data_IF_925351265573
#
_entry.id   IF_925351265573
#
_cell.length_a   1.000
_cell.length_b   1.000
_cell.length_c   1.000
_cell.angle_alpha   90.00
_cell.angle_beta   90.00
_cell.angle_gamma   90.00
#
_symmetry.space_group_name_H-M   'P 1'
#
loop_
_entity.id
_entity.type
_entity.pdbx_description
1 polymer ?
#
# COMPACT_ATOMS: atom_id res chain seq x y z
N UNK A 1 -6.78 -16.07 -4.99
CA UNK A 1 -7.30 -14.95 -5.70
C UNK A 1 -7.35 -15.17 -7.36
N UNK A 2 -8.33 -14.69 -7.65
CA UNK A 2 -8.53 -14.30 -9.14
C UNK A 2 -7.85 -13.53 -9.61
N UNK A 3 -6.28 -13.23 -9.30
CA UNK A 3 -5.62 -12.00 -9.85
C UNK A 3 -5.98 -11.22 -11.47
N UNK A 4 -6.27 -12.22 -11.69
CA UNK A 4 -6.74 -12.15 -13.56
C UNK A 4 -7.97 -11.05 -13.58
N UNK A 5 -8.92 -11.03 -12.86
CA UNK A 5 -10.13 -10.21 -12.68
C UNK A 5 -10.03 -8.68 -11.81
N UNK A 6 -8.70 -8.17 -11.64
CA UNK A 6 -8.39 -7.35 -10.65
C UNK A 6 -7.93 -6.13 -11.84
N UNK A 7 -7.64 -5.22 -12.16
CA UNK A 7 -7.03 -4.34 -12.82
C UNK A 7 -5.61 -4.23 -12.62
N UNK A 8 -4.63 -3.61 -13.88
CA UNK A 8 -3.63 -4.32 -14.16
C UNK A 8 -2.47 -3.69 -12.94
N UNK A 9 -3.00 -2.62 -12.67
CA UNK A 9 -2.55 -1.36 -11.46
C UNK A 9 -2.30 -2.06 -10.45
N UNK A 10 -3.92 -2.84 -10.03
CA UNK A 10 -3.87 -3.45 -8.83
C UNK A 10 -3.07 -4.80 -8.34
N UNK A 11 -3.09 -5.20 -10.01
CA UNK A 11 -2.16 -6.77 -9.93
C UNK A 11 -0.55 -5.96 -9.30
N UNK A 12 -0.20 -4.84 -9.90
CA UNK A 12 1.03 -4.24 -9.71
C UNK A 12 1.11 -4.05 -8.05
N UNK A 13 0.02 -3.58 -7.49
CA UNK A 13 0.10 -2.51 -6.33
C UNK A 13 -0.04 -4.12 -5.03
N UNK A 14 -0.20 -5.31 -5.82
CA UNK A 14 -0.53 -6.03 -5.02
C UNK A 14 1.50 -7.11 -4.76
N UNK A 15 1.78 -6.99 -6.39
CA UNK A 15 2.80 -7.05 -6.20
C UNK A 15 4.07 -6.37 -5.55
N UNK A 16 4.19 -5.48 -5.03
CA UNK A 16 4.79 -4.46 -4.42
C UNK A 16 4.49 -4.43 -3.09
N UNK A 17 3.15 -4.48 -2.83
CA UNK A 17 2.26 -5.16 -1.03
C UNK A 17 3.11 -6.37 -0.61
N UNK A 18 3.49 -7.44 -1.39
CA UNK A 18 4.42 -8.35 -1.14
C UNK A 18 5.26 -8.22 -0.82
N UNK A 19 6.42 -7.77 -1.82
CA UNK A 19 7.83 -7.14 -1.80
C UNK A 19 7.86 -6.15 -0.49
N UNK A 20 7.13 -5.00 0.14
CA UNK A 20 7.17 -4.64 0.94
C UNK A 20 6.72 -5.47 2.46
N UNK A 21 5.95 -6.40 2.29
CA UNK A 21 5.80 -7.48 3.52
C UNK A 21 7.27 -8.19 3.75
N UNK A 22 7.87 -8.71 2.45
CA UNK A 22 9.14 -9.37 2.62
C UNK A 22 9.95 -8.67 3.20
N UNK A 23 10.29 -7.72 2.60
CA UNK A 23 11.59 -6.79 3.15
C UNK A 23 11.55 -6.04 4.48
N UNK A 24 10.17 -6.15 5.29
CA UNK A 24 10.02 -6.34 6.54
C UNK A 24 9.84 -7.68 7.54
N UNK A 25 9.82 -8.89 7.22
CA UNK A 25 9.70 -9.90 7.74
C UNK A 25 8.17 -9.91 8.12
N UNK A 26 7.57 -9.57 7.39
CA UNK A 26 5.89 -9.52 7.36
C UNK A 26 5.72 -10.93 6.72
N UNK A 27 4.98 -11.99 7.35
CA UNK A 27 4.38 -13.38 7.19
C UNK A 27 3.26 -13.34 5.66
N UNK A 28 2.85 -12.29 6.24
CA UNK A 28 1.20 -11.49 5.35
C UNK A 28 1.60 -10.42 4.64
N UNK A 29 0.51 -10.13 3.71
CA UNK A 29 0.13 -8.53 3.00
C UNK A 29 -1.11 -8.39 4.30
N UNK A 30 -0.56 -7.41 4.99
CA UNK A 30 -1.12 -6.22 6.00
C UNK A 30 -1.94 -5.46 4.76
N UNK A 31 -3.04 -4.76 4.90
CA UNK A 31 -3.56 -3.42 4.66
C UNK A 31 -2.58 -2.09 4.67
N UNK A 32 -1.73 -1.67 5.36
CA UNK A 32 -0.73 -1.20 5.54
C UNK A 32 -0.17 -1.12 4.06
N UNK A 33 0.46 -2.67 3.72
CA UNK A 33 1.69 -2.28 2.59
C UNK A 33 0.35 -2.05 1.02
N UNK A 34 -0.30 -2.52 1.14
CA UNK A 34 -1.25 -2.28 -0.04
C UNK A 34 -1.52 -1.13 -0.49
N UNK A 35 -1.80 -0.12 0.95
CA UNK A 35 -2.29 1.49 1.11
C UNK A 35 -0.94 2.17 0.62
N UNK A 36 0.21 1.42 1.09
CA UNK A 36 1.22 2.58 0.86
C UNK A 36 1.85 2.26 -0.77
N UNK A 37 1.65 0.45 -1.07
CA UNK A 37 1.99 0.18 -2.86
C UNK A 37 0.67 1.25 -2.97
N UNK A 38 -0.26 1.12 -3.45
CA UNK A 38 -1.22 2.42 -3.85
C UNK A 38 -1.06 3.77 -3.96
N UNK A 39 -0.40 4.14 -2.78
CA UNK A 39 -0.04 5.79 -2.98
C UNK A 39 1.27 6.00 -3.39
N UNK A 40 2.36 4.83 -3.34
CA UNK A 40 3.52 5.05 -4.15
C UNK A 40 3.53 4.57 -5.96
N UNK A 41 2.11 3.94 -6.09
CA UNK A 41 2.26 3.63 -7.70
C UNK A 41 2.74 4.33 -8.84
N UNK A 42 3.46 4.58 -9.84
CA UNK A 42 3.58 5.53 -10.34
C UNK A 42 2.16 5.36 -11.18
N UNK A 43 1.93 6.75 -11.77
CA UNK A 43 0.47 6.66 -12.97
C UNK A 43 -0.73 6.18 -11.69
N UNK A 44 -0.53 6.07 -10.67
CA UNK A 44 -1.86 5.28 -9.78
C UNK A 44 -2.72 6.85 -9.39
N UNK A 45 -3.84 6.29 -9.55
CA UNK A 45 -4.88 7.75 -8.84
C UNK A 45 -5.52 7.33 -7.79
N UNK A 46 -4.71 6.71 -6.48
CA UNK A 46 -5.08 6.69 -5.44
C UNK A 46 -4.67 7.73 -4.45
N UNK A 47 -3.06 8.38 -4.48
CA UNK A 47 -2.68 9.83 -3.98
C UNK A 47 -4.03 11.25 -4.35
N UNK A 48 -4.05 11.02 -6.02
CA UNK A 48 -4.64 11.91 -6.29
C UNK A 48 -6.46 11.94 -5.99
N UNK A 49 -7.02 11.06 -6.30
CA UNK A 49 -8.20 10.64 -5.54
C UNK A 49 -7.98 11.07 -4.32
N UNK A 50 -7.29 10.64 -3.05
CA UNK A 50 -7.54 10.98 -2.43
C UNK A 50 -7.04 12.30 -1.49
N UNK A 51 -6.32 13.10 -1.96
CA UNK A 51 -5.62 14.85 -2.46
C UNK A 51 -7.24 15.14 -2.77
N UNK A 52 -7.79 14.85 -3.94
CA UNK A 52 -9.05 15.63 -4.32
C UNK A 52 -10.52 15.53 -2.62
N UNK A 53 -10.41 14.05 -2.27
CA UNK A 53 -11.53 13.89 -1.04
C UNK A 53 -10.84 14.79 0.02
N UNK A 54 -9.63 15.72 -0.09
CA UNK A 54 -9.61 16.42 1.25
C UNK A 54 -8.34 15.77 2.40
N UNK A 55 -7.81 14.94 1.92
CA UNK A 55 -6.93 13.72 2.91
C UNK A 55 -5.79 14.19 3.13
N UNK A 56 -5.11 15.09 4.05
CA UNK A 56 -3.36 14.99 4.33
C UNK A 56 -2.95 13.90 3.66
N UNK A 57 -2.58 13.53 2.72
CA UNK A 57 -1.66 12.68 2.01
C UNK A 57 -0.19 12.05 2.43
N UNK A 58 0.21 13.40 2.98
CA UNK A 58 1.38 13.28 3.85
C UNK A 58 1.58 13.14 4.84
N UNK A 59 0.27 13.09 6.09
CA UNK A 59 0.60 12.95 6.91
C UNK A 59 -0.25 10.96 7.09
N UNK A 60 -1.39 11.03 6.00
CA UNK A 60 -1.46 9.22 5.76
C UNK A 60 0.14 8.71 5.59
N UNK A 61 0.68 9.12 4.50
CA UNK A 61 1.88 8.40 4.35
C UNK A 61 2.85 8.03 5.45
N UNK A 62 2.73 8.83 6.32
CA UNK A 62 3.78 8.96 7.75
C UNK A 62 3.19 7.91 8.66
N UNK A 63 1.89 7.68 8.53
CA UNK A 63 1.07 6.77 9.44
C UNK A 63 1.08 5.54 9.25
N UNK A 64 0.93 5.33 7.59
CA UNK A 64 1.21 3.98 7.34
C UNK A 64 2.52 3.32 7.67
N UNK A 65 3.79 3.91 7.61
CA UNK A 65 4.84 3.78 7.81
C UNK A 65 5.07 3.31 9.37
N UNK A 66 4.65 4.61 10.66
CA UNK A 66 4.84 4.37 11.56
C UNK A 66 3.60 2.31 12.17
N UNK A 67 2.53 2.34 11.48
CA UNK A 67 1.94 1.04 11.38
C UNK A 67 2.51 0.12 10.72
N UNK A 68 3.19 0.10 9.81
CA UNK A 68 4.02 -0.59 9.04
C UNK A 68 5.32 -1.38 9.94
N UNK A 69 5.23 -0.47 10.70
CA UNK A 69 6.76 -0.75 11.52
C UNK A 69 6.79 -1.65 12.76
N UNK A 70 5.07 -1.30 13.37
CA UNK A 70 4.64 -2.07 14.53
C UNK A 70 4.12 -3.13 14.54
N UNK A 71 3.91 -3.86 12.89
CA UNK A 71 3.68 -4.92 12.63
C UNK A 71 4.63 -6.15 12.79
N UNK A 72 6.15 -5.56 12.46
CA UNK A 72 6.98 -6.17 12.60
C UNK A 72 7.65 -6.50 13.79
N UNK A 73 6.73 -5.75 14.87
CA UNK A 73 6.99 -6.15 16.76
C UNK A 73 5.75 -7.27 17.27
N UNK A 74 4.90 -7.25 16.64
CA UNK A 74 3.92 -8.53 16.64
C UNK A 74 4.17 -9.78 16.45
#
# INVERSE_FOLDING_TARGET
MRLDKLTTKLQEALADAQSQAVGRDNQYIDPVHLITALLNQEGGGARSLLQRAGVNVNGLANALQEAAQRLAQG
#
